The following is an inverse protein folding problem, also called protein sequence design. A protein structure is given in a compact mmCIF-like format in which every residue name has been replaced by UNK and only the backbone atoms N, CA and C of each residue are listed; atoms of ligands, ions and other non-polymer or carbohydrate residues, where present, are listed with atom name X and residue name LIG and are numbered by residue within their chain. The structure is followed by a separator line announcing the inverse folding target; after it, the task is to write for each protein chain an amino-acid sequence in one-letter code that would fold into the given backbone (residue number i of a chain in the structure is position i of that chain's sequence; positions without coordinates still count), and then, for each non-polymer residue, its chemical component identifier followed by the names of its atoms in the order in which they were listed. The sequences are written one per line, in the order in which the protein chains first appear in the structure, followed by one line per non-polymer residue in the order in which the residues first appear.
data_IF_117791153211
#
_entry.id   IF_117791153211
#
_cell.length_a   1.000
_cell.length_b   1.000
_cell.length_c   1.000
_cell.angle_alpha   90.00
_cell.angle_beta   90.00
_cell.angle_gamma   90.00
#
_symmetry.space_group_name_H-M   'P 1'
#
loop_
_entity.id
_entity.type
_entity.pdbx_description
1 polymer ?
#
# COMPACT_ATOMS: atom_id res chain seq x y z
N UNK A 1 12.31 33.81 49.38
CA UNK A 1 12.07 31.99 49.13
C UNK A 1 12.03 32.37 47.67
N UNK A 2 12.57 32.79 46.50
CA UNK A 2 12.38 32.01 44.93
C UNK A 2 12.52 30.97 45.27
N UNK A 3 11.00 30.27 45.06
CA UNK A 3 11.40 28.77 44.46
C UNK A 3 12.31 28.69 42.94
N UNK A 4 13.06 28.52 42.78
CA UNK A 4 13.74 28.10 41.72
C UNK A 4 13.27 26.93 41.29
N UNK A 5 12.12 27.02 40.34
CA UNK A 5 11.41 25.97 39.69
C UNK A 5 12.39 25.43 38.81
N UNK A 6 12.91 23.83 39.44
CA UNK A 6 13.79 23.58 38.33
C UNK A 6 13.65 22.97 36.97
N UNK A 7 14.66 23.51 36.10
CA UNK A 7 14.24 23.46 34.71
C UNK A 7 13.78 22.28 34.34
N UNK A 8 14.60 20.81 34.40
CA UNK A 8 13.50 19.39 34.20
C UNK A 8 12.07 19.71 34.38
N UNK A 9 11.56 20.74 35.33
CA UNK A 9 9.87 21.21 35.71
C UNK A 9 9.38 21.75 34.58
N UNK A 10 9.93 22.88 34.34
CA UNK A 10 9.70 23.63 33.08
C UNK A 10 9.80 22.81 31.92
N UNK A 11 10.79 22.17 31.46
CA UNK A 11 10.78 21.52 30.44
C UNK A 11 10.15 20.40 30.16
N UNK A 12 9.01 19.34 31.27
CA UNK A 12 8.21 18.90 31.17
C UNK A 12 6.48 19.78 31.01
N UNK A 13 6.87 20.48 31.97
CA UNK A 13 5.24 21.36 31.54
C UNK A 13 5.29 22.11 30.10
N UNK A 14 6.46 22.76 29.79
CA UNK A 14 6.41 22.93 28.08
C UNK A 14 6.27 22.04 27.00
N UNK A 15 6.21 20.50 27.32
CA UNK A 15 5.98 19.57 26.60
C UNK A 15 4.47 19.24 26.58
N UNK A 16 3.70 19.25 27.86
CA UNK A 16 2.56 18.44 28.08
C UNK A 16 1.71 20.28 27.69
N UNK A 17 1.96 21.31 27.21
CA UNK A 17 1.53 22.43 27.15
C UNK A 17 1.20 22.46 25.70
N UNK A 18 2.54 21.92 24.97
CA UNK A 18 2.54 21.62 23.56
C UNK A 18 1.91 20.11 23.45
N UNK A 19 1.48 19.31 23.77
CA UNK A 19 0.37 18.02 24.20
C UNK A 19 -0.98 19.15 24.06
N UNK A 20 -1.30 19.83 25.00
CA UNK A 20 -2.80 20.76 24.48
C UNK A 20 -2.49 21.25 23.68
N UNK A 21 -1.66 22.17 23.05
CA UNK A 21 -1.83 22.79 21.64
C UNK A 21 -1.86 21.71 20.43
N UNK A 22 -1.29 20.94 20.01
CA UNK A 22 -1.51 19.88 19.57
C UNK A 22 -3.15 19.56 19.57
N UNK A 23 -3.15 18.91 20.51
CA UNK A 23 -4.81 18.27 20.28
C UNK A 23 -5.61 19.30 20.20
N UNK A 24 -5.66 20.56 20.62
CA UNK A 24 -6.29 21.65 20.26
C UNK A 24 -6.23 21.98 18.27
N UNK A 25 -5.78 21.21 17.40
CA UNK A 25 -5.40 21.80 16.41
C UNK A 25 -4.17 22.30 15.65
N UNK A 26 -3.36 22.96 17.34
CA UNK A 26 -2.32 23.35 17.01
C UNK A 26 -1.15 23.16 15.95
N UNK A 27 -0.70 23.61 15.26
CA UNK A 27 0.58 23.25 13.89
C UNK A 27 2.33 23.79 14.42
N UNK A 28 2.28 24.76 15.45
CA UNK A 28 3.88 25.29 16.29
C UNK A 28 4.79 23.65 15.91
N UNK A 29 5.89 24.32 15.60
CA UNK A 29 6.74 23.44 15.83
C UNK A 29 7.08 23.30 17.01
N UNK A 30 7.85 22.42 17.73
CA UNK A 30 8.27 22.27 19.24
C UNK A 30 9.57 23.38 19.33
N UNK A 31 10.36 23.75 18.63
CA UNK A 31 11.31 24.54 18.38
C UNK A 31 10.89 25.75 18.85
N UNK A 32 9.56 26.09 18.52
CA UNK A 32 8.97 27.57 18.13
C UNK A 32 8.11 27.65 19.35
N UNK A 33 7.50 26.30 19.93
CA UNK A 33 6.57 26.33 21.13
C UNK A 33 7.28 27.27 22.35
N UNK A 34 6.33 27.84 23.41
CA UNK A 34 7.01 28.14 25.06
C UNK A 34 6.15 27.97 25.81
N UNK A 35 4.87 27.91 25.28
CA UNK A 35 3.48 27.29 26.46
C UNK A 35 3.45 26.16 27.22
N UNK A 36 3.29 26.23 28.36
CA UNK A 36 3.36 25.65 29.55
C UNK A 36 1.58 25.11 29.90
N UNK A 37 1.50 23.67 29.98
CA UNK A 37 0.48 22.98 30.11
C UNK A 37 0.58 22.20 32.01
N UNK A 38 -0.80 22.14 32.19
CA UNK A 38 -0.34 20.72 33.31
C UNK A 38 0.10 19.30 32.76
N UNK A 39 0.65 18.34 33.37
CA UNK A 39 0.73 17.07 33.18
C UNK A 39 -0.67 16.24 33.29
N UNK A 40 -1.09 15.20 31.88
CA UNK A 40 -2.04 15.00 31.57
C UNK A 40 -1.81 13.64 31.56
N UNK A 41 -0.64 12.93 32.05
CA UNK A 41 -0.99 11.60 32.13
C UNK A 41 0.47 11.20 32.69
N UNK A 42 0.63 9.85 32.56
CA UNK A 42 1.99 9.32 33.44
C UNK A 42 3.10 9.14 32.48
N UNK A 43 2.97 9.19 31.51
CA UNK A 43 4.22 9.48 30.51
C UNK A 43 3.70 9.97 29.60
N UNK A 44 4.91 10.98 29.24
CA UNK A 44 4.83 12.02 27.77
C UNK A 44 4.77 11.38 26.58
N UNK A 45 4.08 11.84 25.74
CA UNK A 45 3.86 11.15 24.52
C UNK A 45 5.35 11.58 23.78
N UNK A 46 5.84 10.18 22.86
CA UNK A 46 7.11 10.40 22.11
C UNK A 46 7.12 11.57 21.07
N UNK A 47 8.39 12.31 20.35
CA UNK A 47 8.09 13.20 19.66
C UNK A 47 7.85 12.49 18.04
N UNK A 48 7.38 11.20 18.03
CA UNK A 48 7.11 10.70 16.93
C UNK A 48 5.35 11.01 16.31
N UNK A 49 5.00 10.32 17.67
CA UNK A 49 3.28 10.95 18.01
C UNK A 49 3.15 12.15 17.72
N UNK A 50 3.91 13.23 18.55
CA UNK A 50 3.68 14.66 18.43
C UNK A 50 3.65 15.13 17.33
N UNK A 51 5.16 14.93 16.72
CA UNK A 51 4.94 15.45 15.07
C UNK A 51 3.93 14.59 14.20
N UNK A 52 3.56 13.33 14.36
CA UNK A 52 2.66 12.72 13.52
C UNK A 52 1.03 13.64 13.60
N UNK A 53 0.88 13.90 14.48
CA UNK A 53 -0.16 14.67 14.97
C UNK A 53 -0.03 15.74 14.48
N UNK A 54 1.30 16.94 14.69
CA UNK A 54 1.64 18.18 13.82
C UNK A 54 1.26 17.90 12.36
N UNK A 55 1.60 17.04 11.57
CA UNK A 55 1.11 16.64 10.44
C UNK A 55 -0.02 16.86 10.10
N UNK A 56 -0.72 15.50 10.71
CA UNK A 56 -2.53 15.91 10.69
C UNK A 56 -3.07 16.87 11.01
N UNK A 57 -2.62 17.67 11.52
CA UNK A 57 -3.06 19.15 11.54
C UNK A 57 -2.79 20.02 11.03
N UNK A 58 -1.57 20.02 10.27
CA UNK A 58 -1.41 20.72 9.04
C UNK A 58 -2.49 20.34 7.77
N UNK A 59 -2.69 19.06 8.01
CA UNK A 59 -2.92 18.74 6.26
C UNK A 59 -4.61 18.76 6.38
N UNK A 60 -5.49 18.93 7.47
CA UNK A 60 -6.52 18.98 8.36
C UNK A 60 -6.87 18.57 9.66
N UNK A 61 -7.73 19.07 9.96
CA UNK A 61 -8.12 18.66 11.73
C UNK A 61 -8.64 17.20 12.12
N UNK A 62 -7.44 16.07 12.52
CA UNK A 62 -8.12 15.18 12.80
C UNK A 62 -9.19 14.47 13.47
N UNK A 63 -10.09 13.66 13.40
CA UNK A 63 -11.00 13.07 14.76
C UNK A 63 -10.75 13.42 15.99
N UNK A 64 -11.07 13.67 17.33
CA UNK A 64 -10.83 13.41 18.49
C UNK A 64 -9.98 12.30 18.81
N UNK A 65 -10.86 11.15 18.20
CA UNK A 65 -10.31 9.94 18.28
C UNK A 65 -9.08 9.52 18.15
N UNK A 66 -9.09 10.07 16.15
CA UNK A 66 -7.51 9.49 16.02
C UNK A 66 -6.38 10.38 16.82
N UNK A 67 -6.66 11.45 17.29
CA UNK A 67 -6.38 12.33 17.73
C UNK A 67 -5.21 11.13 18.98
N UNK A 68 -6.21 11.11 19.84
CA UNK A 68 -5.73 10.06 20.99
C UNK A 68 -5.53 8.81 20.99
N UNK A 69 -5.56 8.06 19.63
CA UNK A 69 -5.34 7.25 18.68
C UNK A 69 -3.60 7.46 19.01
N UNK A 70 -3.54 8.61 17.89
CA UNK A 70 -1.99 8.78 17.64
C UNK A 70 -1.25 8.59 19.47
N UNK A 71 -1.39 10.07 20.06
CA UNK A 71 -0.89 10.15 21.19
C UNK A 71 -0.62 8.79 21.90
N UNK A 72 -1.58 7.87 21.94
CA UNK A 72 -1.59 6.99 22.87
C UNK A 72 -0.92 5.26 21.92
N UNK A 73 -0.52 5.66 20.76
CA UNK A 73 0.28 4.78 19.80
C UNK A 73 1.76 4.37 20.33
N UNK A 74 2.13 3.18 20.30
CA UNK A 74 3.70 3.13 20.39
C UNK A 74 4.04 2.79 18.81
N UNK A 75 5.42 3.47 18.40
CA UNK A 75 5.50 2.85 16.93
C UNK A 75 6.26 1.86 16.60
N UNK A 76 5.24 0.61 15.10
CA UNK A 76 5.96 -0.65 15.43
C UNK A 76 7.43 -0.85 15.02
N UNK A 77 7.90 -2.08 15.71
CA UNK A 77 9.23 -2.33 15.90
C UNK A 77 9.77 -3.17 16.62
N UNK A 78 10.28 -4.23 16.60
CA UNK A 78 10.93 -4.86 17.83
C UNK A 78 12.30 -3.35 18.62
N UNK A 79 12.01 -3.53 20.02
CA UNK A 79 13.11 -2.97 20.39
C UNK A 79 12.99 -1.10 20.30
N UNK A 80 12.37 -0.62 19.52
CA UNK A 80 12.11 0.36 19.49
C UNK A 80 11.37 1.33 20.13
N UNK A 81 12.04 2.36 21.02
CA UNK A 81 11.73 2.89 22.19
C UNK A 81 10.73 4.22 21.31
N UNK A 82 9.92 4.98 22.40
CA UNK A 82 9.42 6.11 22.18
C UNK A 82 10.82 6.95 21.74
N UNK A 83 10.51 8.55 21.05
CA UNK A 83 11.79 9.15 21.11
C UNK A 83 11.24 10.34 22.38
N UNK A 84 12.38 10.79 22.77
CA UNK A 84 11.99 12.39 23.89
C UNK A 84 12.01 13.37 23.33
N UNK A 85 11.72 13.77 23.50
CA UNK A 85 11.55 15.57 22.99
C UNK A 85 12.73 16.45 23.83
N UNK A 86 13.82 16.90 22.64
CA UNK A 86 15.03 17.81 23.26
C UNK A 86 14.06 18.94 24.33
N UNK A 87 15.14 18.97 25.03
CA UNK A 87 14.41 20.11 26.77
C UNK A 87 13.27 19.67 27.32
N UNK A 88 12.79 18.42 27.36
CA UNK A 88 11.32 18.21 27.53
C UNK A 88 11.79 17.44 29.48
N UNK A 89 12.86 16.98 28.99
CA UNK A 89 13.58 16.15 31.01
C UNK A 89 15.01 15.99 30.65
N UNK A 90 15.64 15.45 32.02
CA UNK A 90 17.03 15.26 31.95
C UNK A 90 17.58 14.71 30.82
N UNK A 91 18.40 14.59 30.25
CA UNK A 91 19.29 13.95 29.52
C UNK A 91 19.76 12.78 29.87
N UNK A 92 19.10 11.60 29.07
CA UNK A 92 19.23 9.97 29.75
C UNK A 92 20.27 9.85 29.18
N UNK A 93 21.00 8.69 30.26
CA UNK A 93 22.48 8.51 29.74
C UNK A 93 22.93 6.74 28.92
N UNK A 94 21.32 6.75 29.28
CA UNK A 94 20.55 4.90 28.24
C UNK A 94 19.58 5.59 27.25
N UNK A 95 19.62 4.98 26.17
CA UNK A 95 18.66 4.80 25.38
C UNK A 95 19.05 5.78 23.99
N UNK A 96 17.85 6.04 23.10
CA UNK A 96 18.58 7.43 22.40
C UNK A 96 18.36 8.80 22.60
N UNK A 97 19.27 9.10 22.02
CA UNK A 97 19.49 10.65 22.47
C UNK A 97 17.68 11.60 22.43
N UNK A 98 17.36 12.51 23.07
CA UNK A 98 16.17 13.26 22.97
C UNK A 98 16.49 13.82 21.05
N UNK A 99 15.27 14.24 20.83
CA UNK A 99 15.11 14.52 19.11
C UNK A 99 14.37 15.93 19.38
N UNK A 100 14.74 16.48 18.17
CA UNK A 100 13.80 17.66 17.72
C UNK A 100 13.01 16.94 16.74
N UNK A 101 11.46 16.66 17.16
CA UNK A 101 10.48 16.44 16.20
C UNK A 101 10.56 16.85 14.81
N UNK A 102 10.75 17.66 14.59
CA UNK A 102 10.82 18.09 13.24
C UNK A 102 11.75 17.46 12.63
N UNK A 103 13.11 17.29 13.53
CA UNK A 103 14.16 16.69 11.93
C UNK A 103 13.81 15.17 12.29
N UNK A 104 12.55 14.16 12.61
CA UNK A 104 12.49 13.14 12.37
C UNK A 104 12.11 12.93 11.02
N UNK A 105 12.51 11.61 10.19
CA UNK A 105 12.40 11.46 8.98
C UNK A 105 10.84 10.79 8.79
N UNK A 106 10.53 11.05 7.75
CA UNK A 106 9.07 10.78 7.12
C UNK A 106 8.71 9.17 7.66
N UNK A 107 10.06 8.37 7.58
CA UNK A 107 9.86 6.91 7.81
C UNK A 107 10.09 6.49 8.86
N UNK A 108 10.05 7.03 10.73
CA UNK A 108 9.68 6.73 11.97
C UNK A 108 8.36 6.94 12.17
N UNK A 109 7.36 8.38 11.13
CA UNK A 109 6.14 8.93 11.60
C UNK A 109 5.06 8.11 10.59
N UNK A 110 5.45 7.27 9.55
CA UNK A 110 4.77 5.93 8.88
C UNK A 110 4.54 5.32 10.06
N UNK A 111 5.68 4.59 10.89
CA UNK A 111 5.58 3.47 11.54
C UNK A 111 4.34 3.90 12.54
N UNK A 112 4.17 4.96 13.21
CA UNK A 112 3.54 5.51 14.39
C UNK A 112 1.83 5.39 13.39
N UNK A 113 1.87 5.90 11.99
CA UNK A 113 0.56 5.75 10.98
C UNK A 113 0.26 4.81 11.13
N UNK A 114 1.27 3.68 10.79
CA UNK A 114 0.79 2.13 10.65
C UNK A 114 0.56 1.30 11.83
N UNK A 115 0.70 1.68 12.97
CA UNK A 115 0.20 1.40 13.88
C UNK A 115 -1.49 1.25 14.31
N UNK A 116 -1.64 2.98 14.00
CA UNK A 116 -2.71 3.58 14.69
C UNK A 116 -3.77 2.81 13.43
N UNK A 117 -3.09 2.71 12.26
CA UNK A 117 -3.89 2.36 11.06
C UNK A 117 -4.42 0.48 10.98
N UNK A 118 -3.43 0.45 11.61
CA UNK A 118 -3.72 -1.29 12.25
C UNK A 118 -4.79 -1.31 13.44
N UNK A 119 -5.10 -0.59 14.29
CA UNK A 119 -5.79 -0.59 15.42
C UNK A 119 -7.34 -0.52 15.08
N UNK A 120 -7.42 0.76 13.81
CA UNK A 120 -8.91 1.04 13.50
C UNK A 120 -8.95 -0.21 12.70
N UNK A 121 -8.22 -0.92 12.23
CA UNK A 121 -9.23 -1.69 10.85
C UNK A 121 -9.47 -3.25 11.70
N UNK A 122 -8.74 -2.98 12.73
CA UNK A 122 -9.44 -4.30 13.66
C UNK A 122 -10.20 -3.84 14.59
N UNK A 123 -10.89 -2.89 15.01
CA UNK A 123 -11.63 -1.93 15.76
C UNK A 123 -12.62 -1.88 14.80
N UNK A 124 -13.24 -1.38 13.66
CA UNK A 124 -14.01 -1.54 13.04
C UNK A 124 -14.92 -3.08 12.63
N UNK A 125 -14.61 -3.94 13.54
CA UNK A 125 -14.70 -5.24 13.77
C UNK A 125 -15.02 -5.71 12.21
N UNK A 126 -16.02 -6.99 12.58
CA UNK A 126 -15.84 -8.06 11.81
C UNK A 126 -16.03 -7.36 10.09
N UNK A 127 -15.48 -8.22 9.08
CA UNK A 127 -15.70 -8.42 8.02
C UNK A 127 -16.79 -8.39 7.07
N UNK A 128 -17.40 -8.05 6.06
CA UNK A 128 -18.86 -8.91 5.78
C UNK A 128 -18.20 -10.15 5.27
N UNK A 129 -19.45 -11.11 4.87
CA UNK A 129 -18.78 -12.13 4.17
C UNK A 129 -19.01 -12.20 2.52
N UNK A 130 -18.39 -11.95 1.93
CA UNK A 130 -18.81 -12.10 0.80
C UNK A 130 -20.00 -13.36 0.43
N UNK A 131 -21.18 -13.36 -0.24
CA UNK A 131 -21.85 -14.17 -0.53
C UNK A 131 -20.84 -15.19 -1.89
N UNK A 132 -20.65 -16.05 -2.12
CA UNK A 132 -20.56 -16.33 -3.70
C UNK A 132 -21.10 -15.72 -5.01
N UNK A 133 -20.71 -15.42 -6.04
CA UNK A 133 -21.74 -15.35 -6.96
C UNK A 133 -22.25 -16.77 -7.33
N UNK A 134 -23.78 -16.73 -7.55
CA UNK A 134 -24.53 -18.14 -7.73
C UNK A 134 -24.11 -18.37 -9.22
N UNK A 135 -23.46 -19.32 -9.79
CA UNK A 135 -23.27 -20.12 -10.55
C UNK A 135 -24.49 -19.89 -11.83
N UNK A 136 -24.11 -19.00 -12.80
CA UNK A 136 -24.98 -19.03 -14.24
C UNK A 136 -24.53 -19.96 -15.10
N UNK A 137 -25.59 -20.91 -15.36
CA UNK A 137 -25.81 -22.27 -16.26
C UNK A 137 -26.08 -21.88 -18.24
N UNK A 138 -26.16 -20.46 -18.21
CA UNK A 138 -26.54 -19.60 -19.42
C UNK A 138 -25.68 -19.16 -19.84
N UNK A 139 -24.86 -18.66 -19.24
CA UNK A 139 -23.62 -17.56 -19.90
C UNK A 139 -22.04 -18.13 -20.15
N UNK A 140 -21.82 -17.55 -21.18
CA UNK A 140 -20.31 -18.11 -21.59
C UNK A 140 -18.94 -18.43 -20.80
N UNK A 141 -18.63 -18.44 -19.75
CA UNK A 141 -17.71 -18.56 -18.72
C UNK A 141 -16.79 -18.04 -18.83
N UNK A 142 -15.39 -16.62 -18.18
CA UNK A 142 -14.57 -16.22 -18.38
C UNK A 142 -13.90 -16.23 -17.59
N UNK A 143 -12.68 -16.17 -16.94
CA UNK A 143 -11.73 -16.57 -15.85
C UNK A 143 -11.39 -15.18 -16.44
N UNK A 144 -10.04 -14.12 -15.59
CA UNK A 144 -9.30 -13.04 -15.65
C UNK A 144 -7.78 -14.05 -14.80
N UNK A 145 -6.58 -13.72 -15.01
CA UNK A 145 -5.77 -14.64 -14.63
C UNK A 145 -4.40 -13.46 -14.97
N UNK A 146 -3.10 -13.73 -14.46
CA UNK A 146 -2.13 -13.28 -14.95
C UNK A 146 -1.68 -11.77 -13.62
N UNK A 147 -1.53 -10.63 -14.84
CA UNK A 147 -1.22 -9.29 -13.54
C UNK A 147 -2.47 -8.93 -12.86
N UNK A 148 -2.81 -9.18 -11.46
CA UNK A 148 -2.94 -8.48 -10.48
C UNK A 148 -3.75 -7.41 -10.70
N UNK A 149 -3.37 -6.41 -11.15
CA UNK A 149 -3.60 -5.30 -10.87
C UNK A 149 -4.77 -5.21 -12.51
N UNK A 150 -4.53 -5.58 -13.37
CA UNK A 150 -5.06 -5.45 -14.84
C UNK A 150 -6.20 -6.07 -14.34
N UNK A 151 -5.82 -7.47 -13.92
CA UNK A 151 -6.82 -8.40 -14.04
C UNK A 151 -8.02 -8.08 -12.89
N UNK A 152 -7.98 -7.51 -11.82
CA UNK A 152 -8.66 -7.49 -10.90
C UNK A 152 -9.47 -5.58 -11.12
N UNK A 153 -8.84 -5.32 -11.57
CA UNK A 153 -9.85 -3.79 -12.06
C UNK A 153 -10.33 -3.82 -13.54
N UNK A 154 -10.40 -4.84 -14.45
CA UNK A 154 -11.13 -5.17 -15.81
C UNK A 154 -11.94 -6.12 -14.79
N UNK A 155 -12.00 -7.10 -13.71
CA UNK A 155 -12.59 -7.95 -13.52
C UNK A 155 -14.07 -7.22 -12.91
N UNK A 156 -13.60 -6.06 -12.05
CA UNK A 156 -14.33 -5.15 -10.82
C UNK A 156 -15.53 -4.69 -12.36
N UNK A 157 -15.00 -4.09 -13.00
CA UNK A 157 -15.81 -3.65 -14.17
C UNK A 157 -16.56 -4.51 -14.73
N UNK A 158 -16.10 -5.13 -15.04
CA UNK A 158 -17.53 -6.36 -16.01
C UNK A 158 -18.26 -6.62 -14.52
N UNK A 159 -17.55 -7.35 -13.70
CA UNK A 159 -19.12 -7.76 -12.72
C UNK A 159 -20.01 -6.10 -12.39
N UNK A 160 -18.90 -4.90 -12.21
CA UNK A 160 -20.15 -3.74 -11.99
C UNK A 160 -21.24 -3.80 -13.07
N UNK A 161 -21.04 -4.35 -14.36
CA UNK A 161 -21.80 -4.36 -15.79
C UNK A 161 -22.49 -5.54 -15.63
N UNK A 162 -23.19 -6.54 -14.39
CA UNK A 162 -23.66 -7.64 -14.18
C UNK A 162 -23.19 -8.83 -15.33
N UNK A 163 -21.89 -9.11 -15.42
CA UNK A 163 -20.86 -10.02 -16.06
C UNK A 163 -19.62 -10.53 -15.15
N UNK A 164 -20.18 -11.23 -13.98
CA UNK A 164 -19.52 -12.14 -13.00
C UNK A 164 -18.31 -13.18 -14.29
N UNK A 165 -17.36 -13.24 -13.29
CA UNK A 165 -16.14 -14.56 -14.14
C UNK A 165 -16.87 -15.49 -13.34
N UNK A 166 -16.54 -16.95 -14.25
CA UNK A 166 -17.40 -18.04 -13.79
C UNK A 166 -18.07 -19.22 -14.52
N UNK A 167 -18.54 -19.99 -14.84
CA UNK A 167 -19.30 -20.80 -15.40
C UNK A 167 -18.42 -21.80 -15.47
N UNK A 168 -19.28 -23.44 -16.05
CA UNK A 168 -18.90 -24.57 -15.94
C UNK A 168 -17.66 -25.20 -16.81
N UNK A 169 -17.38 -24.06 -17.98
CA UNK A 169 -16.38 -23.97 -18.74
C UNK A 169 -16.00 -22.88 -19.20
N UNK A 170 -15.01 -21.82 -18.48
CA UNK A 170 -14.78 -20.71 -18.56
C UNK A 170 -13.74 -20.56 -19.67
N UNK A 171 -13.44 -19.73 -20.48
CA UNK A 171 -12.23 -19.29 -21.24
C UNK A 171 -11.47 -19.03 -20.15
N UNK A 172 -10.06 -19.11 -20.29
CA UNK A 172 -9.25 -18.53 -19.64
C UNK A 172 -8.42 -16.92 -20.20
N UNK A 173 -8.35 -15.90 -19.77
CA UNK A 173 -8.07 -14.86 -20.35
C UNK A 173 -6.80 -14.84 -19.42
N UNK A 174 -5.80 -14.94 -20.19
CA UNK A 174 -4.22 -14.32 -19.56
C UNK A 174 -3.50 -13.30 -19.86
N UNK A 175 -3.88 -12.56 -18.83
CA UNK A 175 -3.67 -10.86 -18.95
C UNK A 175 -2.73 -10.21 -18.66
N UNK A 176 -1.72 -9.36 -18.99
CA UNK A 176 -0.47 -9.08 -18.89
C UNK A 176 -0.52 -7.50 -19.73
N UNK A 177 1.23 -7.27 -19.28
CA UNK A 177 1.22 -6.13 -20.51
C UNK A 177 2.88 -6.42 -20.07
N UNK A 178 4.08 -5.47 -19.81
CA UNK A 178 5.49 -5.38 -20.02
C UNK A 178 6.07 -6.46 -19.06
N UNK A 179 6.70 -6.98 -18.90
CA UNK A 179 6.94 -7.91 -17.57
C UNK A 179 7.45 -6.84 -16.14
N UNK A 180 8.42 -5.44 -16.92
CA UNK A 180 8.65 -4.95 -15.47
C UNK A 180 7.07 -4.42 -14.92
N UNK A 181 6.72 -3.58 -15.58
CA UNK A 181 5.22 -3.63 -14.98
C UNK A 181 4.39 -4.22 -14.02
N UNK A 182 4.33 -5.62 -14.78
CA UNK A 182 3.63 -6.75 -13.94
C UNK A 182 4.44 -7.18 -12.63
N UNK A 183 6.03 -6.99 -12.77
CA UNK A 183 6.34 -7.21 -11.75
C UNK A 183 6.45 -6.24 -10.54
N UNK A 184 5.93 -4.89 -10.79
CA UNK A 184 5.54 -4.23 -9.81
C UNK A 184 3.84 -3.68 -9.63
N UNK A 185 3.19 -4.37 -10.16
CA UNK A 185 2.05 -4.58 -9.68
C UNK A 185 1.90 -5.93 -8.77
N UNK A 186 2.32 -6.91 -9.05
CA UNK A 186 2.78 -8.15 -8.41
C UNK A 186 3.15 -8.02 -7.11
N UNK A 187 4.23 -6.86 -6.36
CA UNK A 187 4.83 -6.32 -5.34
C UNK A 187 3.60 -6.02 -5.02
N UNK A 188 3.08 -4.78 -5.02
CA UNK A 188 1.87 -3.95 -5.00
C UNK A 188 0.42 -4.95 -4.42
N UNK A 189 -0.04 -5.98 -5.16
CA UNK A 189 -0.48 -6.74 -4.79
C UNK A 189 -0.44 -7.85 -4.03
N UNK A 190 0.98 -8.26 -3.58
CA UNK A 190 1.49 -9.12 -2.53
C UNK A 190 1.11 -8.18 -1.63
N UNK A 191 1.61 -6.93 -1.28
CA UNK A 191 1.63 -5.91 -0.29
C UNK A 191 0.53 -6.05 0.48
N UNK A 192 -0.56 -5.78 -0.38
CA UNK A 192 -2.18 -6.03 0.23
C UNK A 192 -2.25 -7.43 0.91
N UNK A 193 -1.75 -8.29 0.97
CA UNK A 193 -1.94 -9.51 1.04
C UNK A 193 -0.80 -10.55 1.72
N UNK A 194 -0.39 -11.09 1.40
CA UNK A 194 0.89 -12.43 1.81
C UNK A 194 1.91 -11.72 3.03
N UNK A 195 2.38 -10.54 3.04
CA UNK A 195 3.15 -9.88 3.13
C UNK A 195 4.49 -9.82 2.27
N UNK A 196 5.04 -9.19 2.34
CA UNK A 196 6.48 -8.54 1.28
C UNK A 196 7.72 -7.69 1.82
N UNK A 197 8.74 -8.11 1.01
CA UNK A 197 9.84 -7.50 1.35
C UNK A 197 9.88 -6.16 0.84
N UNK A 198 10.80 -4.91 1.11
CA UNK A 198 10.46 -3.83 0.54
C UNK A 198 11.18 -3.97 -0.38
N UNK A 199 10.77 -2.75 -1.73
CA UNK A 199 10.82 -3.18 -2.88
C UNK A 199 12.00 -3.78 -3.34
N UNK A 200 12.89 -3.15 -3.38
CA UNK A 200 14.79 -3.21 -3.54
C UNK A 200 14.89 -4.92 -2.88
N UNK A 201 14.67 -5.24 -2.11
CA UNK A 201 15.37 -6.21 -1.30
C UNK A 201 14.03 -7.91 -2.15
N UNK A 202 12.95 -7.25 -2.62
CA UNK A 202 12.13 -8.23 -3.10
C UNK A 202 12.49 -8.53 -4.53
N UNK A 203 13.06 -7.53 -5.19
CA UNK A 203 13.58 -7.50 -6.90
C UNK A 203 15.07 -8.20 -6.54
N UNK A 204 15.89 -8.28 -5.71
CA UNK A 204 17.16 -8.69 -5.20
C UNK A 204 16.72 -10.29 -5.18
N UNK A 205 16.00 -10.63 -4.21
CA UNK A 205 15.98 -12.51 -4.49
C UNK A 205 15.15 -12.74 -5.14
N UNK A 206 14.30 -12.43 -5.98
CA UNK A 206 13.63 -12.56 -6.78
C UNK A 206 14.70 -13.48 -8.17
N UNK A 207 15.76 -12.07 -8.54
CA UNK A 207 16.38 -12.23 -9.40
C UNK A 207 17.61 -13.24 -9.14
N UNK A 208 18.30 -13.34 -7.95
CA UNK A 208 18.85 -13.97 -7.08
C UNK A 208 18.97 -15.76 -7.28
N UNK A 209 17.28 -15.86 -7.01
CA UNK A 209 16.54 -17.10 -7.33
C UNK A 209 16.04 -17.30 -9.04
N UNK A 210 16.07 -16.17 -9.87
CA UNK A 210 15.74 -16.28 -11.26
C UNK A 210 13.99 -16.35 -11.21
N UNK A 211 13.89 -15.63 -10.42
CA UNK A 211 12.32 -16.49 -10.58
C UNK A 211 11.32 -15.10 -10.67
N UNK A 212 10.25 -15.61 -11.57
CA UNK A 212 9.04 -14.74 -11.55
C UNK A 212 8.11 -14.78 -10.76
N UNK A 213 7.45 -13.67 -10.49
CA UNK A 213 6.15 -13.46 -9.13
C UNK A 213 5.20 -14.05 -9.88
N UNK A 214 4.05 -14.98 -9.07
CA UNK A 214 2.95 -15.35 -9.91
C UNK A 214 2.06 -14.80 -11.01
N UNK A 215 1.85 -13.59 -10.78
CA UNK A 215 1.05 -12.83 -11.34
C UNK A 215 1.77 -11.95 -12.44
N UNK A 216 3.08 -12.46 -12.37
CA UNK A 216 3.84 -12.03 -13.91
C UNK A 216 3.85 -13.08 -15.05
N UNK A 217 4.20 -14.22 -14.21
CA UNK A 217 4.67 -15.17 -15.15
C UNK A 217 3.42 -15.61 -15.66
N UNK A 218 2.97 -15.07 -17.34
CA UNK A 218 1.82 -15.74 -17.82
C UNK A 218 2.23 -16.85 -18.75
N UNK A 219 3.50 -17.21 -18.60
CA UNK A 219 3.78 -18.19 -19.33
C UNK A 219 3.14 -19.52 -18.67
N UNK A 220 3.90 -19.84 -17.01
CA UNK A 220 3.58 -20.49 -16.06
C UNK A 220 1.91 -20.79 -15.65
N UNK A 221 1.41 -18.90 -15.76
CA UNK A 221 -0.42 -19.39 -15.38
C UNK A 221 -0.75 -20.12 -16.74
N UNK A 222 -0.70 -19.54 -17.95
CA UNK A 222 -1.28 -20.41 -19.14
C UNK A 222 -0.95 -21.87 -19.35
N UNK A 223 0.11 -22.50 -18.53
CA UNK A 223 0.33 -23.95 -18.63
C UNK A 223 -0.65 -24.35 -17.33
N UNK A 224 -0.56 -23.59 -16.60
CA UNK A 224 -1.52 -24.50 -15.06
C UNK A 224 -2.91 -24.19 -15.59
N UNK A 225 -3.43 -23.08 -16.07
CA UNK A 225 -4.85 -23.70 -16.98
C UNK A 225 -4.87 -24.31 -17.75
N UNK A 226 -4.14 -24.57 -18.95
CA UNK A 226 -4.20 -25.62 -19.92
C UNK A 226 -3.88 -26.82 -19.29
N UNK A 227 -3.22 -27.53 -18.54
CA UNK A 227 -3.56 -28.87 -17.21
C UNK A 227 -5.22 -28.68 -16.80
N UNK A 228 -5.66 -27.85 -16.70
CA UNK A 228 -7.10 -28.32 -15.86
C UNK A 228 -8.13 -28.00 -16.97
N UNK A 229 -7.99 -27.12 -18.17
CA UNK A 229 -9.23 -26.70 -19.23
C UNK A 229 -8.42 -26.84 -20.57
N UNK A 230 -7.97 -27.44 -20.54
CA UNK A 230 -7.29 -28.03 -22.16
C UNK A 230 -6.71 -25.99 -22.88
N UNK A 231 -5.84 -26.61 -23.47
CA UNK A 231 -5.09 -25.38 -24.44
C UNK A 231 -5.50 -24.68 -25.27
N UNK A 232 -6.83 -25.12 -25.61
CA UNK A 232 -7.87 -24.15 -26.83
C UNK A 232 -8.90 -22.90 -26.24
N UNK A 233 -8.90 -23.31 -24.82
CA UNK A 233 -9.54 -22.14 -23.85
C UNK A 233 -9.32 -21.78 -22.81
N UNK A 234 -7.22 -21.33 -23.48
CA UNK A 234 -6.41 -20.21 -22.83
C UNK A 234 -6.05 -19.79 -23.57
N UNK A 235 -6.46 -18.30 -23.33
CA UNK A 235 -5.82 -17.47 -24.40
C UNK A 235 -4.74 -16.11 -23.50
N UNK A 236 -3.51 -15.75 -24.09
CA UNK A 236 -2.81 -14.64 -23.74
C UNK A 236 -3.36 -13.53 -23.97
N UNK A 237 -3.82 -12.12 -22.85
CA UNK A 237 -4.28 -11.18 -23.85
C UNK A 237 -3.23 -10.23 -23.36
N UNK A 238 -2.30 -9.50 -23.81
CA UNK A 238 -1.53 -8.43 -24.10
C UNK A 238 -2.36 -6.47 -24.34
N UNK A 239 -3.07 -7.42 -24.87
CA UNK A 239 -4.08 -5.24 -25.39
C UNK A 239 -5.55 -5.91 -24.47
N UNK A 240 -5.74 -4.48 -23.23
CA UNK A 240 -6.56 -4.61 -22.56
C UNK A 240 -8.08 -4.56 -23.13
N UNK A 241 -7.83 -3.88 -24.33
CA UNK A 241 -9.04 -3.63 -25.16
C UNK A 241 -9.87 -4.96 -25.05
N UNK A 242 -8.96 -5.72 -25.50
CA UNK A 242 -9.15 -7.30 -26.03
C UNK A 242 -10.19 -8.02 -25.18
N UNK A 243 -9.98 -7.55 -23.89
CA UNK A 243 -10.74 -8.79 -22.54
C UNK A 243 -12.43 -8.26 -22.84
N UNK A 244 -13.09 -7.26 -23.12
CA UNK A 244 -14.61 -7.05 -23.19
C UNK A 244 -15.07 -7.97 -24.20
N UNK A 245 -14.74 -8.18 -24.89
CA UNK A 245 -15.26 -9.34 -26.56
C UNK A 245 -15.40 -10.10 -26.17
N UNK A 246 -13.59 -10.51 -25.38
CA UNK A 246 -13.79 -11.67 -25.17
C UNK A 246 -14.36 -12.79 -23.58
N UNK A 247 -14.86 -11.67 -22.68
CA UNK A 247 -15.35 -12.13 -21.69
C UNK A 247 -16.70 -12.29 -22.08
N UNK A 248 -17.64 -11.70 -23.39
CA UNK A 248 -18.55 -11.35 -23.89
C UNK A 248 -19.59 -10.24 -23.99
N UNK A 249 -18.75 -9.25 -23.43
CA UNK A 249 -19.39 -7.77 -23.43
C UNK A 249 -18.45 -6.87 -24.63
N UNK A 250 -19.73 -5.95 -25.00
CA UNK A 250 -19.20 -5.24 -26.59
C UNK A 250 -18.92 -3.99 -26.31
N UNK A 251 -19.11 -3.42 -24.62
CA UNK A 251 -19.09 -1.84 -24.23
C UNK A 251 -16.98 -2.14 -23.76
N UNK A 252 -16.18 -0.88 -24.25
CA UNK A 252 -15.28 -0.65 -24.35
C UNK A 252 -15.08 -0.10 -22.61
N UNK A 253 -13.96 -0.93 -21.83
CA UNK A 253 -13.82 -1.15 -20.37
C UNK A 253 -13.02 0.48 -20.36
N UNK A 254 -12.68 1.05 -19.45
CA UNK A 254 -12.08 1.87 -18.59
C UNK A 254 -10.66 1.35 -18.71
N UNK A 255 -9.30 1.99 -18.99
CA UNK A 255 -8.30 1.73 -18.51
C UNK A 255 -8.17 1.48 -16.94
N UNK A 256 -7.42 0.50 -16.42
CA UNK A 256 -7.49 0.21 -15.05
C UNK A 256 -6.59 1.38 -14.29
N UNK A 257 -6.66 1.83 -13.25
CA UNK A 257 -6.34 2.60 -12.30
C UNK A 257 -5.10 1.73 -11.55
N UNK A 258 -4.11 2.24 -11.55
CA UNK A 258 -2.85 1.58 -10.71
C UNK A 258 -2.57 2.26 -9.54
N UNK A 259 -2.71 1.53 -8.26
CA UNK A 259 -1.50 1.79 -7.09
C UNK A 259 -0.21 2.50 -6.87
N UNK A 260 -0.05 3.85 -6.81
CA UNK A 260 1.51 3.81 -6.91
C UNK A 260 2.75 3.37 -6.03
N UNK A 261 3.51 3.50 -5.83
CA UNK A 261 4.73 2.27 -5.06
C UNK A 261 4.07 2.49 -3.63
N UNK A 262 4.21 4.08 -3.27
CA UNK A 262 3.59 4.31 -1.54
C UNK A 262 2.61 3.43 -1.03
N UNK A 263 1.05 3.03 -1.62
CA UNK A 263 -0.14 2.75 -1.16
C UNK A 263 1.15 1.09 -0.93
N UNK A 264 1.36 0.65 -2.18
CA UNK A 264 2.59 -0.87 -1.44
C UNK A 264 3.52 -0.57 -0.12
N UNK A 265 3.89 0.23 -0.03
CA UNK A 265 4.73 0.20 1.38
C UNK A 265 4.21 1.15 2.18
N UNK A 266 2.76 1.82 2.41
CA UNK A 266 2.00 2.05 3.15
C UNK A 266 1.46 0.55 3.86
N UNK A 267 0.89 -0.37 2.75
CA UNK A 267 0.12 -1.61 3.43
C UNK A 267 0.99 -2.72 3.83
N UNK A 268 2.71 -2.58 3.18
CA UNK A 268 3.28 -3.21 4.37
C UNK A 268 3.86 -3.22 5.37
N UNK A 269 4.16 -1.95 5.59
CA UNK A 269 4.06 -1.80 7.25
C UNK A 269 3.03 -1.96 8.08
N UNK A 270 1.77 -1.23 7.22
CA UNK A 270 0.40 -1.57 8.38
C UNK A 270 0.65 -3.93 8.59
N UNK A 271 0.46 -4.29 7.56
CA UNK A 271 0.32 -5.87 7.51
C UNK A 271 1.26 -6.07 8.42
N UNK A 272 2.52 -5.69 8.49
CA UNK A 272 3.90 -6.15 9.63
C UNK A 272 3.14 -5.87 10.96
N UNK A 273 2.16 -4.60 11.14
CA UNK A 273 1.60 -4.71 12.73
C UNK A 273 0.52 -5.43 12.74
N UNK A 274 -0.43 -5.54 11.68
CA UNK A 274 -1.22 -6.45 11.51
C UNK A 274 -1.10 -8.24 11.86
N UNK A 275 0.07 -8.49 11.87
CA UNK A 275 0.67 -9.84 12.02
C UNK A 275 1.00 -10.30 13.65
N UNK A 276 0.81 -9.04 14.17
CA UNK A 276 1.18 -9.11 15.76
C UNK A 276 -0.57 -9.28 16.40
N UNK A 277 -1.51 -8.35 15.76
CA UNK A 277 -2.89 -8.63 16.06
C UNK A 277 -3.75 -9.33 15.96
N UNK A 278 -3.83 -10.36 14.76
CA UNK A 278 -4.68 -11.17 14.06
C UNK A 278 -3.94 -12.12 13.22
N UNK A 279 -4.58 -13.07 12.59
CA UNK A 279 -4.33 -14.11 12.26
C UNK A 279 -3.89 -13.87 10.71
N UNK A 280 -3.25 -14.52 9.97
CA UNK A 280 -2.29 -14.40 8.73
C UNK A 280 -3.92 -14.16 7.36
N UNK A 281 -4.75 -14.64 7.34
CA UNK A 281 -5.56 -14.76 6.53
C UNK A 281 -6.81 -13.74 6.88
N UNK A 282 -6.99 -13.12 8.30
CA UNK A 282 -7.79 -11.78 8.44
C UNK A 282 -7.03 -10.84 8.48
N UNK A 283 -5.63 -10.98 8.70
CA UNK A 283 -4.79 -9.49 7.97
C UNK A 283 -5.06 -9.17 6.72
N UNK A 284 -4.69 -10.33 5.86
CA UNK A 284 -4.83 -9.81 4.16
C UNK A 284 -6.44 -9.56 4.09
N UNK A 285 -7.53 -9.70 4.33
CA UNK A 285 -8.86 -9.45 3.91
C UNK A 285 -9.02 -8.46 4.81
N UNK A 286 -8.54 -7.67 6.03
CA UNK A 286 -8.06 -6.22 6.49
C UNK A 286 -7.75 -5.11 5.19
N UNK A 287 -6.80 -5.72 5.13
CA UNK A 287 -5.53 -4.74 4.19
C UNK A 287 -6.49 -5.01 2.69
N UNK A 288 -6.83 -6.17 2.32
CA UNK A 288 -7.59 -5.99 0.75
C UNK A 288 -9.30 -5.70 0.71
N UNK A 289 -9.60 -5.91 1.55
CA UNK A 289 -11.83 -5.27 1.82
C UNK A 289 -11.69 -3.94 2.81
N UNK A 290 -10.62 -3.43 3.38
CA UNK A 290 -10.89 -2.41 4.16
C UNK A 290 -9.48 -1.27 3.44
N UNK A 291 -8.32 -1.61 3.58
CA UNK A 291 -7.09 -0.36 3.56
C UNK A 291 -7.01 -0.69 2.42
N UNK A 292 -6.91 -1.25 1.18
CA UNK A 292 -7.34 -0.69 -0.38
C UNK A 292 -7.70 -0.18 -0.76
N UNK A 293 -9.34 0.06 -0.32
CA UNK A 293 -10.46 0.87 -1.12
C UNK A 293 -9.89 2.47 -0.38
N UNK A 294 -9.52 2.48 0.91
CA UNK A 294 -9.25 3.90 1.43
C UNK A 294 -8.09 4.42 0.92
N UNK A 295 -7.39 3.99 0.64
CA UNK A 295 -5.84 4.07 -0.36
C UNK A 295 -5.92 4.61 -1.57
N UNK A 296 -6.82 3.91 -2.64
CA UNK A 296 -7.29 3.92 -3.34
C UNK A 296 -8.31 5.64 -3.70
N UNK A 297 -9.02 5.99 -2.37
CA UNK A 297 -9.45 7.43 -2.55
C UNK A 297 -8.38 8.12 -2.73
N UNK A 298 -7.53 8.48 -2.58
CA UNK A 298 -6.09 8.98 -1.75
C UNK A 298 -4.96 9.15 -2.74
N UNK A 299 -4.58 8.37 -3.04
CA UNK A 299 -3.49 7.80 -3.57
C UNK A 299 -3.06 8.69 -4.83
N UNK A 300 -3.98 9.17 -5.41
CA UNK A 300 -3.89 9.75 -6.77
C UNK A 300 -3.95 11.62 -6.75
N UNK A 301 -4.00 11.62 -5.59
CA UNK A 301 -3.63 12.80 -4.71
C UNK A 301 -2.40 13.43 -4.02
N UNK A 302 -1.82 12.06 -4.03
CA UNK A 302 -0.60 12.91 -3.07
C UNK A 302 0.41 12.93 -4.12
N UNK A 303 1.10 14.54 -4.24
CA UNK A 303 2.11 14.40 -4.92
C UNK A 303 3.19 14.27 -4.84
N UNK A 304 3.88 13.43 -5.49
CA UNK A 304 5.40 12.65 -6.19
C UNK A 304 4.98 11.03 -5.88
N UNK A 305 3.51 10.34 -5.66
CA UNK A 305 3.22 9.53 -5.72
C UNK A 305 3.33 8.92 -7.19
N UNK A 306 4.41 7.82 -7.92
CA UNK A 306 4.64 7.80 -9.18
C UNK A 306 4.76 6.00 -9.27
N UNK A 307 4.47 5.55 -10.45
CA UNK A 307 4.32 4.47 -10.63
C UNK A 307 5.79 3.73 -10.35
N UNK A 308 5.85 2.48 -9.19
CA UNK A 308 6.84 1.65 -9.17
C UNK A 308 7.62 1.10 -10.59
N UNK A 309 8.98 1.64 -10.79
CA UNK A 309 9.83 1.31 -11.50
C UNK A 309 10.81 0.40 -11.37
N UNK A 310 11.44 -0.89 -12.24
CA UNK A 310 12.30 -1.65 -11.66
C UNK A 310 13.52 -0.98 -11.71
N UNK A 311 14.76 -0.97 -10.94
CA UNK A 311 15.73 -0.36 -10.97
C UNK A 311 17.03 -0.61 -12.04
N UNK A 312 17.79 -0.01 -12.71
CA UNK A 312 18.82 -0.57 -14.08
C UNK A 312 19.56 -1.79 -13.49
N UNK A 313 19.79 -2.08 -12.08
CA UNK A 313 21.13 -3.31 -12.32
C UNK A 313 19.84 -4.37 -12.11
N UNK A 314 18.52 -4.62 -12.36
CA UNK A 314 17.73 -5.77 -12.44
C UNK A 314 17.24 -5.80 -13.88
N UNK A 315 17.38 -4.55 -14.83
CA UNK A 315 16.84 -4.72 -15.82
C UNK A 315 16.93 -5.45 -17.30
N UNK A 316 18.45 -6.51 -17.39
CA UNK A 316 18.95 -7.28 -17.98
C UNK A 316 18.10 -8.16 -17.69
N UNK A 317 18.17 -8.99 -16.51
CA UNK A 317 17.61 -10.62 -15.75
C UNK A 317 16.11 -10.31 -16.49
N UNK A 318 15.68 -8.72 -16.26
CA UNK A 318 13.92 -9.06 -16.58
C UNK A 318 14.32 -9.17 -17.90
N UNK A 319 14.45 -8.76 -18.74
CA UNK A 319 14.88 -8.59 -20.45
C UNK A 319 14.56 -10.04 -20.95
N UNK A 320 15.82 -10.60 -20.07
CA UNK A 320 15.85 -11.77 -20.66
C UNK A 320 15.00 -13.20 -20.29
N UNK A 321 14.20 -12.54 -19.11
CA UNK A 321 13.28 -13.17 -18.57
C UNK A 321 11.79 -13.23 -19.27
N UNK A 322 11.38 -11.58 -19.79
CA UNK A 322 10.91 -11.39 -20.84
C UNK A 322 10.90 -11.87 -22.34
N UNK A 323 11.92 -12.22 -22.56
CA UNK A 323 12.57 -12.66 -23.99
C UNK A 323 12.39 -14.36 -24.02
N UNK A 324 12.45 -15.31 -22.68
CA UNK A 324 12.36 -16.13 -22.59
C UNK A 324 10.79 -16.67 -22.92
N UNK A 325 9.85 -15.95 -21.65
CA UNK A 325 8.40 -15.67 -21.90
C UNK A 325 7.69 -15.60 -23.11
N UNK A 326 8.16 -14.62 -23.84
CA UNK A 326 7.87 -14.63 -25.41
C UNK A 326 7.72 -15.59 -26.19
N UNK A 327 9.15 -16.28 -26.00
CA UNK A 327 9.62 -17.38 -26.91
C UNK A 327 8.88 -18.40 -26.54
N UNK A 328 8.62 -18.98 -25.24
CA UNK A 328 7.69 -20.11 -24.93
C UNK A 328 6.44 -20.02 -25.22
N UNK A 329 6.18 -18.51 -25.02
CA UNK A 329 4.34 -18.86 -25.42
C UNK A 329 4.59 -18.51 -26.69
N UNK A 330 5.08 -18.16 -28.11
CA UNK A 330 5.29 -18.67 -29.01
C UNK A 330 5.40 -19.97 -29.30
N UNK A 331 6.40 -20.26 -29.13
CA UNK A 331 6.45 -21.91 -29.02
C UNK A 331 5.34 -23.04 -28.35
N UNK A 332 4.37 -22.27 -27.61
CA UNK A 332 3.48 -23.50 -27.26
C UNK A 332 2.57 -22.89 -28.10
N UNK A 333 2.09 -22.35 -28.68
CA UNK A 333 1.04 -21.29 -29.67
C UNK A 333 -0.46 -21.38 -29.13
N UNK A 334 -0.34 -20.82 -27.99
CA UNK A 334 -1.28 -19.92 -27.12
C UNK A 334 -2.18 -18.74 -28.15
N UNK A 335 -3.48 -18.61 -28.16
CA UNK A 335 -3.97 -17.84 -28.77
C UNK A 335 -3.74 -16.58 -28.20
N UNK A 336 -2.99 -15.37 -28.79
CA UNK A 336 -2.77 -13.91 -28.48
C UNK A 336 -3.62 -12.97 -28.87
N UNK A 337 -4.00 -12.36 -28.55
CA UNK A 337 -4.49 -10.97 -28.78
C UNK A 337 -3.65 -9.66 -27.72
N UNK A 338 -3.23 -9.11 -28.81
CA UNK A 338 -2.22 -8.41 -28.37
C UNK A 338 -0.60 -8.66 -29.82
N UNK A 339 0.15 -7.60 -29.04
CA UNK A 339 1.51 -7.85 -30.02
C UNK A 339 2.45 -8.29 -28.68
N UNK A 340 3.13 -9.64 -28.74
CA UNK A 340 4.19 -10.27 -27.97
C UNK A 340 5.23 -10.04 -27.88
N UNK A 341 5.83 -8.55 -28.37
CA UNK A 341 6.78 -8.16 -27.97
C UNK A 341 6.48 -6.76 -26.96
N UNK A 342 5.09 -6.52 -26.75
CA UNK A 342 5.19 -5.50 -25.69
C UNK A 342 4.97 -6.31 -23.94
N UNK A 343 5.66 -7.65 -24.13
CA UNK A 343 6.18 -8.43 -23.27
C UNK A 343 7.42 -7.98 -22.65
N UNK A 344 8.28 -7.58 -23.90
CA UNK A 344 9.48 -7.15 -23.43
C UNK A 344 10.01 -5.22 -22.77
N UNK A 345 10.01 -5.48 -21.92
CA UNK A 345 10.05 -4.33 -21.43
C UNK A 345 10.83 -3.12 -22.16
N UNK A 346 10.61 -1.89 -22.38
CA UNK A 346 11.29 -0.44 -23.11
C UNK A 346 11.53 0.11 -22.16
N UNK A 347 13.16 0.11 -21.29
CA UNK A 347 13.71 1.08 -21.25
C UNK A 347 13.64 1.81 -21.61
N UNK A 348 12.56 3.50 -21.53
CA UNK A 348 12.91 4.84 -22.18
C UNK A 348 14.58 4.87 -20.97
N UNK A 349 14.89 5.68 -21.85
CA UNK A 349 16.15 6.18 -21.17
C UNK A 349 15.85 7.17 -20.06
N UNK A 350 15.65 6.49 -18.93
CA UNK A 350 14.56 7.92 -17.93
C UNK A 350 15.49 7.74 -16.41
N UNK A 351 16.77 8.10 -16.66
CA UNK A 351 17.53 7.88 -15.42
C UNK A 351 17.36 9.45 -15.07
N UNK A 352 16.50 10.08 -15.49
CA UNK A 352 16.19 11.52 -15.53
C UNK A 352 14.26 11.51 -15.52
N UNK A 353 13.86 10.97 -15.45
CA UNK A 353 12.21 11.04 -15.77
C UNK A 353 11.28 11.35 -14.77
N UNK A 354 10.77 12.69 -14.35
CA UNK A 354 10.12 12.46 -13.23
C UNK A 354 8.60 11.97 -13.16
N UNK A 355 8.39 10.95 -13.45
CA UNK A 355 6.89 10.13 -13.93
C UNK A 355 7.27 8.69 -13.69
N UNK A 356 8.23 8.35 -12.76
CA UNK A 356 8.29 7.47 -12.50
C UNK A 356 9.29 7.38 -11.13
N UNK A 357 9.03 6.12 -10.22
CA UNK A 357 10.12 6.08 -9.00
C UNK A 357 10.99 4.73 -8.66
N UNK A 358 11.92 4.47 -8.14
CA UNK A 358 12.59 2.93 -8.73
C UNK A 358 12.86 2.60 -6.67
N UNK A 359 12.01 3.54 -6.20
CA UNK A 359 11.52 3.02 -4.15
C UNK A 359 10.28 4.26 -4.22
N UNK A 360 9.18 3.73 -3.19
CA UNK A 360 8.33 4.20 -2.61
C UNK A 360 8.60 5.38 -1.74
N UNK A 361 8.59 6.71 -1.78
CA UNK A 361 8.93 7.80 -1.68
C UNK A 361 8.57 7.90 0.29
N UNK A 362 9.76 7.59 1.10
CA UNK A 362 8.81 7.82 2.52
C UNK A 362 7.79 9.23 3.13
N UNK A 363 8.57 10.01 2.31
CA UNK A 363 7.79 11.27 2.39
C UNK A 363 6.20 11.53 1.74
N UNK A 364 6.14 10.76 0.44
CA UNK A 364 4.83 10.61 -0.20
C UNK A 364 4.25 9.37 0.36
N UNK A 365 4.86 8.40 1.12
CA UNK A 365 3.69 7.63 1.89
C UNK A 365 3.22 8.28 3.27
N UNK A 366 4.25 8.67 3.78
CA UNK A 366 3.27 9.66 4.63
C UNK A 366 2.68 10.54 4.75
N UNK A 367 2.63 11.20 3.49
CA UNK A 367 1.11 11.68 3.09
C UNK A 367 0.56 11.35 2.60
N UNK A 368 0.38 9.71 2.56
CA UNK A 368 -0.52 8.85 2.07
C UNK A 368 -1.38 9.06 3.24
N UNK A 369 -0.03 8.29 4.15
CA UNK A 369 -0.96 7.73 5.31
C UNK A 369 -2.01 8.77 6.26
N UNK A 370 -1.61 9.96 6.54
CA UNK A 370 -1.80 11.28 6.51
C UNK A 370 -3.22 11.43 6.02
N UNK A 371 -3.35 11.00 4.81
CA UNK A 371 -4.93 11.47 4.15
C UNK A 371 -5.50 10.10 4.70
N UNK A 372 -5.37 8.78 4.62
CA UNK A 372 -6.20 8.01 5.06
C UNK A 372 -6.43 8.05 6.21
N UNK A 373 -5.78 8.67 7.43
CA UNK A 373 -5.77 8.95 8.72
C UNK A 373 -7.10 9.60 8.80
N UNK A 374 -7.17 10.96 7.82
CA UNK A 374 -8.18 11.96 7.99
C UNK A 374 -9.24 11.53 7.59
N UNK A 375 -9.26 10.04 6.31
CA UNK A 375 -10.83 9.95 5.92
C UNK A 375 -11.85 9.25 7.24
N UNK A 376 -12.49 10.23 7.25
CA UNK A 376 -13.81 10.12 8.36
C UNK A 376 -14.93 9.06 7.79
N UNK A 377 -14.75 7.56 7.82
CA UNK A 377 -15.51 6.65 7.01
C UNK A 377 -17.42 6.85 7.23
N UNK A 378 -17.38 8.47 8.09
CA UNK A 378 -18.98 8.35 8.10
C UNK A 378 -19.20 8.80 6.99
N UNK A 379 -19.11 9.03 6.22
CA UNK A 379 -19.69 9.88 4.96
C UNK A 379 -20.45 8.94 3.79
N UNK A 380 -20.36 7.63 4.02
CA UNK A 380 -20.97 6.44 3.87
C UNK A 380 -21.98 5.63 4.73
N UNK A 381 -22.36 5.78 6.00
CA UNK A 381 -23.27 5.46 6.80
C UNK A 381 -24.85 6.74 6.76
N UNK A 382 -24.72 8.01 5.82
CA UNK A 382 -25.86 9.00 5.93
C UNK A 382 -26.28 8.79 4.68
N UNK A 383 -26.21 7.55 3.93
CA UNK A 383 -26.81 7.10 2.21
C UNK A 383 -27.33 5.69 1.82
N UNK A 384 -27.71 5.23 2.87
CA UNK A 384 -28.88 4.20 2.82
C UNK A 384 -30.09 4.30 3.46
#
# INVERSE_FOLDING_TARGET
MIETVDEPEVGERRAWGWVAHLTDGGTTPWRDWSGLGASQGRYLPGAQQLELLRRLNLSGRPDPEVAAAVLASSPAGRGRPDLELVGAGPESEFGPAPVDPAALSAGELVRVAASVLADQLVDAGPLPVAEPPRPSWWRRGYRLVGDPELADGLREQLVARGRPPGGREPRILVVGTDLATMTAHAWGHRAFGEGVNAWGEWLRLLRERSELPYGADLLAAARVWERRVGKTRVAVVLDPAAVPRLAGDRRRLAAPTYLPGEAGELARKVGSVLALLVLPEEGERLLRLRLRPRVRRHAHRVHGALPLAVPAQHRDWLEGAAERMRRGIKRAGYAVHGNLDDLVPRWTSLEDSPEISQAPSPEATLDLAVRVLLDDEADDRSGR
#
